data_IF_215284190394
#
_entry.id   IF_215284190394
#
_cell.length_a   1.000
_cell.length_b   1.000
_cell.length_c   1.000
_cell.angle_alpha   90.00
_cell.angle_beta   90.00
_cell.angle_gamma   90.00
#
_symmetry.space_group_name_H-M   'P 1'
#
loop_
_entity.id
_entity.type
_entity.pdbx_description
1 polymer ?
#
# COMPACT_ATOMS: atom_id res chain seq x y z
N UNK A 1 -0.50 -31.15 -47.61
CA UNK A 1 -1.44 -30.84 -46.10
C UNK A 1 -2.78 -30.63 -45.51
N UNK A 2 -2.82 -31.49 -44.90
CA UNK A 2 -4.37 -31.33 -44.44
C UNK A 2 -4.88 -30.35 -43.43
N UNK A 3 -6.28 -29.58 -43.65
CA UNK A 3 -6.47 -28.60 -42.61
C UNK A 3 -6.18 -28.58 -41.56
N UNK A 4 -6.39 -29.94 -40.86
CA UNK A 4 -5.88 -29.54 -39.37
C UNK A 4 -4.33 -29.53 -39.17
N UNK A 5 -3.83 -30.14 -40.19
CA UNK A 5 -2.05 -29.82 -40.50
C UNK A 5 -1.33 -28.59 -40.48
N UNK A 6 -2.49 -27.78 -41.24
CA UNK A 6 -1.97 -25.95 -41.29
C UNK A 6 -2.42 -25.26 -39.76
N UNK A 7 -3.77 -25.51 -39.43
CA UNK A 7 -3.76 -25.26 -37.78
C UNK A 7 -3.10 -25.46 -36.74
N UNK A 8 -2.25 -26.73 -36.85
CA UNK A 8 -1.26 -27.09 -35.95
C UNK A 8 -0.14 -26.67 -36.29
N UNK A 9 0.39 -26.33 -37.53
CA UNK A 9 1.76 -25.21 -37.97
C UNK A 9 1.38 -23.80 -37.72
N UNK A 10 0.44 -23.27 -37.64
CA UNK A 10 0.13 -22.03 -37.22
C UNK A 10 -0.12 -21.74 -35.57
N UNK A 11 0.38 -22.82 -34.53
CA UNK A 11 0.21 -22.64 -33.01
C UNK A 11 1.63 -22.42 -32.84
N UNK A 12 2.11 -20.95 -32.24
CA UNK A 12 3.13 -20.40 -31.44
C UNK A 12 2.65 -20.33 -30.13
N UNK A 13 4.22 -19.93 -29.59
CA UNK A 13 3.77 -19.97 -28.10
C UNK A 13 3.52 -18.25 -28.17
N UNK A 14 3.46 -17.35 -28.85
CA UNK A 14 2.77 -16.25 -28.95
C UNK A 14 1.41 -16.01 -29.04
N UNK A 15 0.82 -16.92 -29.85
CA UNK A 15 -0.81 -16.99 -30.29
C UNK A 15 -1.10 -17.66 -29.42
N UNK A 16 -0.85 -18.68 -28.39
CA UNK A 16 -0.58 -19.06 -27.20
C UNK A 16 -0.91 -17.82 -25.70
N UNK A 17 0.07 -17.19 -26.05
CA UNK A 17 -0.11 -16.17 -24.65
C UNK A 17 -1.41 -15.11 -25.07
N UNK A 18 -1.33 -14.91 -26.43
CA UNK A 18 -2.18 -13.63 -26.99
C UNK A 18 -3.89 -14.29 -26.63
N UNK A 19 -3.72 -15.77 -26.87
CA UNK A 19 -5.41 -15.94 -26.47
C UNK A 19 -5.78 -16.16 -25.09
N UNK A 20 -4.66 -16.60 -24.20
CA UNK A 20 -4.39 -16.59 -22.80
C UNK A 20 -5.10 -15.31 -21.97
N UNK A 21 -3.92 -14.27 -22.97
CA UNK A 21 -4.35 -12.78 -22.33
C UNK A 21 -6.10 -12.18 -22.68
N UNK A 22 -6.35 -12.70 -23.71
CA UNK A 22 -7.87 -12.56 -24.47
C UNK A 22 -8.56 -13.00 -23.43
N UNK A 23 -8.56 -14.20 -22.64
CA UNK A 23 -9.24 -14.89 -22.17
C UNK A 23 -9.08 -14.59 -20.73
N UNK A 24 -8.01 -14.18 -20.58
CA UNK A 24 -7.89 -13.40 -18.93
C UNK A 24 -9.29 -11.89 -19.27
N UNK A 25 -9.06 -11.69 -19.90
CA UNK A 25 -9.14 -10.05 -20.18
C UNK A 25 -10.83 -9.83 -20.36
N UNK A 26 -11.83 -11.09 -20.82
CA UNK A 26 -13.15 -11.67 -20.98
C UNK A 26 -13.63 -11.80 -19.69
N UNK A 27 -13.03 -12.90 -19.32
CA UNK A 27 -13.38 -14.03 -17.79
C UNK A 27 -12.69 -14.18 -16.71
N UNK A 28 -11.50 -13.17 -16.96
CA UNK A 28 -10.65 -13.39 -15.68
C UNK A 28 -9.98 -14.49 -15.36
N UNK A 29 -8.69 -14.31 -14.42
CA UNK A 29 -7.78 -15.18 -14.65
C UNK A 29 -8.61 -16.86 -13.92
N UNK A 30 -9.56 -16.53 -13.24
CA UNK A 30 -10.33 -18.22 -12.93
C UNK A 30 -11.04 -18.65 -13.90
N UNK A 31 -11.16 -17.98 -15.22
CA UNK A 31 -11.77 -18.47 -16.47
C UNK A 31 -10.85 -19.05 -16.84
N UNK A 32 -8.89 -19.08 -17.09
CA UNK A 32 -8.35 -19.23 -18.12
C UNK A 32 -7.75 -21.17 -17.55
N UNK A 33 -8.86 -22.05 -18.61
CA UNK A 33 -8.04 -22.93 -17.93
C UNK A 33 -7.48 -23.72 -19.55
N UNK A 34 -7.05 -25.29 -19.69
CA UNK A 34 -6.04 -25.35 -21.04
C UNK A 34 -7.40 -25.66 -21.87
N UNK A 35 -8.69 -26.26 -21.12
CA UNK A 35 -9.62 -26.46 -22.25
C UNK A 35 -9.97 -25.40 -22.41
N UNK A 36 -10.65 -24.52 -21.75
CA UNK A 36 -10.97 -23.03 -22.48
C UNK A 36 -10.29 -22.51 -23.20
N UNK A 37 -8.68 -22.11 -23.03
CA UNK A 37 -7.60 -21.82 -24.29
C UNK A 37 -7.53 -22.85 -25.53
N UNK A 38 -8.09 -24.18 -24.97
CA UNK A 38 -8.04 -24.87 -26.12
C UNK A 38 -9.13 -24.53 -27.24
N UNK A 39 -10.23 -24.63 -26.76
CA UNK A 39 -11.64 -24.40 -27.34
C UNK A 39 -11.23 -22.80 -28.28
N UNK A 40 -10.95 -22.09 -27.30
CA UNK A 40 -10.31 -20.37 -28.15
C UNK A 40 -9.62 -20.36 -29.37
N UNK A 41 -8.70 -21.61 -29.16
CA UNK A 41 -7.93 -22.01 -29.96
C UNK A 41 -8.41 -22.73 -31.43
N UNK A 42 -9.45 -23.73 -31.21
CA UNK A 42 -10.15 -24.08 -32.17
C UNK A 42 -9.06 -24.98 -32.08
N UNK A 43 -8.34 -26.17 -31.13
CA UNK A 43 -7.11 -26.85 -31.08
C UNK A 43 -7.57 -28.13 -30.27
N UNK A 44 -7.05 -29.21 -30.06
CA UNK A 44 -7.38 -30.00 -29.22
C UNK A 44 -6.28 -29.96 -27.84
N UNK A 45 -6.77 -29.76 -26.86
CA UNK A 45 -5.83 -29.89 -25.58
C UNK A 45 -4.75 -30.03 -25.62
N UNK A 46 -4.68 -31.43 -26.22
CA UNK A 46 -3.30 -32.56 -26.22
C UNK A 46 -2.26 -31.16 -27.20
N UNK A 47 -2.74 -30.37 -28.24
CA UNK A 47 -1.87 -29.84 -29.32
C UNK A 47 -1.32 -28.57 -28.35
N UNK A 48 -1.79 -27.95 -27.20
CA UNK A 48 -1.51 -27.01 -26.44
C UNK A 48 -0.01 -27.55 -25.15
N UNK A 49 0.14 -28.30 -25.26
CA UNK A 49 0.66 -29.52 -24.22
C UNK A 49 2.45 -29.43 -25.33
N UNK A 50 2.20 -29.57 -26.33
CA UNK A 50 3.60 -29.24 -27.03
C UNK A 50 4.19 -27.67 -27.14
N UNK A 51 3.67 -26.97 -26.38
CA UNK A 51 4.44 -25.76 -26.60
C UNK A 51 4.40 -25.11 -24.87
N UNK A 52 3.48 -25.80 -24.05
CA UNK A 52 3.68 -25.38 -22.96
C UNK A 52 3.26 -26.69 -21.85
N UNK A 53 4.45 -27.37 -20.91
CA UNK A 53 4.31 -28.45 -20.17
C UNK A 53 2.32 -28.70 -19.23
N UNK A 54 2.51 -27.61 -18.33
CA UNK A 54 1.07 -27.09 -17.87
C UNK A 54 0.56 -25.87 -17.68
N UNK A 55 -0.17 -25.04 -16.89
CA UNK A 55 -0.72 -24.00 -16.59
C UNK A 55 0.20 -23.22 -16.01
N UNK A 56 1.06 -23.95 -14.96
CA UNK A 56 1.90 -23.17 -14.52
C UNK A 56 3.25 -22.12 -15.63
N UNK A 57 3.70 -22.73 -16.48
CA UNK A 57 4.27 -22.32 -17.45
C UNK A 57 3.43 -22.19 -18.48
N UNK A 58 2.64 -21.93 -18.79
CA UNK A 58 1.17 -20.61 -19.56
C UNK A 58 1.58 -19.74 -18.86
N UNK A 59 1.10 -19.37 -17.61
CA UNK A 59 1.10 -18.25 -16.34
C UNK A 59 2.76 -17.67 -16.91
N UNK A 60 3.72 -18.34 -16.74
CA UNK A 60 5.08 -17.94 -16.97
C UNK A 60 5.44 -17.02 -17.77
N UNK A 61 4.55 -17.52 -19.27
CA UNK A 61 4.96 -16.85 -20.39
C UNK A 61 3.91 -15.80 -20.76
N UNK A 62 2.65 -15.93 -19.52
CA UNK A 62 1.26 -14.84 -19.82
C UNK A 62 2.28 -13.76 -18.74
N UNK A 63 3.21 -13.79 -17.62
CA UNK A 63 3.54 -12.52 -17.06
C UNK A 63 4.97 -12.01 -17.81
N UNK A 64 5.85 -12.75 -17.99
CA UNK A 64 6.65 -11.93 -19.27
C UNK A 64 5.94 -11.29 -20.66
N UNK A 65 4.86 -11.41 -20.92
CA UNK A 65 4.14 -11.06 -22.15
C UNK A 65 3.71 -9.82 -21.37
N UNK A 66 3.81 -9.41 -20.21
CA UNK A 66 2.90 -8.68 -19.13
C UNK A 66 3.85 -7.88 -18.88
N UNK A 67 5.43 -7.85 -18.56
CA UNK A 67 6.66 -7.36 -18.36
C UNK A 67 7.18 -6.87 -19.55
N UNK A 68 7.13 -7.90 -20.68
CA UNK A 68 7.88 -7.12 -21.78
C UNK A 68 6.89 -5.97 -22.41
N UNK A 69 5.70 -5.87 -22.47
CA UNK A 69 5.44 -4.70 -22.79
C UNK A 69 4.91 -3.12 -21.80
N UNK A 70 6.04 -3.36 -21.15
CA UNK A 70 6.20 -2.46 -19.39
C UNK A 70 7.47 -1.46 -20.80
N UNK A 71 6.59 0.20 -20.99
CA UNK A 71 7.18 0.73 -22.13
C UNK A 71 8.44 1.01 -21.12
N UNK A 72 9.41 1.35 -22.14
CA UNK A 72 10.68 1.71 -21.39
C UNK A 72 10.64 3.30 -21.81
N UNK A 73 10.81 4.18 -20.14
CA UNK A 73 10.83 5.52 -20.30
C UNK A 73 12.31 5.82 -20.84
N UNK A 74 12.32 7.49 -21.47
CA UNK A 74 13.13 7.94 -21.58
C UNK A 74 14.66 8.06 -20.84
N UNK A 75 16.04 7.72 -21.30
CA UNK A 75 16.80 8.56 -19.99
C UNK A 75 16.88 9.99 -19.91
N UNK A 76 16.52 10.17 -17.99
CA UNK A 76 16.44 11.35 -17.61
C UNK A 76 17.63 11.29 -16.78
N UNK A 77 18.50 12.64 -16.52
CA UNK A 77 19.84 12.93 -15.88
C UNK A 77 19.82 12.21 -14.68
N UNK A 78 18.96 11.70 -14.03
CA UNK A 78 19.33 11.23 -12.52
C UNK A 78 18.50 9.57 -12.47
N UNK A 79 19.67 8.51 -11.64
CA UNK A 79 19.17 6.92 -11.81
C UNK A 79 17.43 7.18 -11.06
N UNK A 80 17.15 8.35 -10.01
CA UNK A 80 16.14 8.54 -9.34
C UNK A 80 14.55 8.94 -10.65
N UNK A 81 14.97 9.45 -11.06
CA UNK A 81 13.54 9.54 -12.19
C UNK A 81 13.39 8.48 -13.25
N UNK A 82 14.51 8.11 -13.26
CA UNK A 82 14.48 7.07 -14.23
C UNK A 82 13.40 5.55 -13.49
N UNK A 83 14.56 5.55 -12.66
CA UNK A 83 13.42 4.62 -11.21
C UNK A 83 11.72 5.18 -11.48
N UNK A 84 11.44 6.14 -11.02
CA UNK A 84 9.99 6.69 -10.95
C UNK A 84 9.59 6.47 -12.26
N UNK A 85 9.98 6.70 -13.32
CA UNK A 85 9.53 6.67 -14.81
C UNK A 85 9.39 5.32 -15.66
N UNK A 86 10.13 4.10 -14.60
CA UNK A 86 9.97 2.27 -14.73
C UNK A 86 9.25 2.28 -14.28
N UNK A 87 9.11 2.69 -12.28
CA UNK A 87 7.85 2.20 -11.92
C UNK A 87 6.35 2.64 -11.91
N UNK A 88 6.37 3.89 -12.81
CA UNK A 88 5.30 3.90 -13.02
C UNK A 88 4.66 3.74 -14.47
N UNK A 89 5.67 3.62 -15.67
CA UNK A 89 5.34 2.37 -16.35
C UNK A 89 4.98 1.28 -16.43
N UNK A 90 5.44 0.70 -15.25
CA UNK A 90 4.86 -0.95 -14.67
C UNK A 90 3.43 -0.50 -14.41
N UNK A 91 3.11 0.42 -13.54
CA UNK A 91 2.17 0.12 -12.54
C UNK A 91 0.81 0.47 -13.78
N UNK A 92 1.31 1.29 -14.97
CA UNK A 92 -0.05 1.67 -16.21
C UNK A 92 -0.20 0.29 -16.49
N UNK A 93 0.89 -0.11 -16.86
CA UNK A 93 0.68 -1.59 -17.39
C UNK A 93 -0.32 -2.68 -16.63
N UNK A 94 0.12 -2.72 -15.50
CA UNK A 94 -0.82 -3.55 -14.37
C UNK A 94 -2.08 -3.64 -14.06
N UNK A 95 -2.28 -1.69 -14.06
CA UNK A 95 -3.06 -1.47 -14.19
C UNK A 95 -4.55 -1.08 -15.59
N UNK A 96 -3.44 -1.61 -16.50
CA UNK A 96 -4.04 -1.94 -17.71
C UNK A 96 -4.49 -2.96 -18.22
N UNK A 97 -3.99 -4.21 -17.54
CA UNK A 97 -4.31 -5.87 -17.70
C UNK A 97 -5.24 -6.44 -16.53
N UNK A 98 -5.98 -7.04 -16.88
CA UNK A 98 -6.89 -7.65 -15.53
C UNK A 98 -6.19 -8.63 -14.82
N UNK A 99 -6.82 -8.69 -13.74
CA UNK A 99 -5.92 -9.74 -13.18
C UNK A 99 -4.08 -10.17 -13.07
N UNK A 100 -3.02 -8.93 -13.19
CA UNK A 100 -2.30 -8.83 -13.56
C UNK A 100 -1.63 -8.98 -12.25
N UNK A 101 -2.14 -8.55 -11.37
CA UNK A 101 -1.19 -8.53 -9.75
C UNK A 101 -1.07 -9.80 -9.41
N UNK A 102 -2.50 -10.29 -9.62
CA UNK A 102 -2.71 -12.32 -9.23
C UNK A 102 -1.94 -13.01 -10.13
N UNK A 103 -1.54 -12.38 -11.54
CA UNK A 103 -0.77 -13.49 -12.49
C UNK A 103 0.78 -13.13 -11.90
N UNK A 104 1.39 -12.39 -11.48
CA UNK A 104 2.31 -11.79 -11.31
C UNK A 104 2.97 -12.59 -9.69
N UNK A 105 2.38 -12.31 -8.75
CA UNK A 105 2.62 -12.84 -8.05
C UNK A 105 2.21 -14.66 -7.95
N UNK A 106 1.72 -15.36 -8.59
CA UNK A 106 1.71 -16.81 -8.96
C UNK A 106 3.08 -17.02 -9.55
N UNK A 107 3.53 -16.04 -9.89
CA UNK A 107 4.99 -16.26 -11.50
C UNK A 107 6.00 -15.69 -10.31
N UNK A 108 6.84 -15.59 -9.74
CA UNK A 108 7.84 -14.38 -9.08
C UNK A 108 9.02 -14.68 -9.85
N UNK A 109 9.46 -15.38 -10.23
CA UNK A 109 10.83 -16.09 -10.80
C UNK A 109 10.35 -15.05 -12.58
N UNK A 110 9.34 -15.18 -12.63
CA UNK A 110 9.33 -13.90 -14.04
C UNK A 110 9.56 -12.70 -13.72
N UNK A 111 9.39 -11.70 -12.52
CA UNK A 111 10.28 -10.87 -12.17
C UNK A 111 11.32 -10.20 -12.57
N UNK A 112 12.04 -11.18 -11.68
CA UNK A 112 13.48 -11.43 -12.01
C UNK A 112 14.25 -11.79 -13.21
N UNK A 113 13.60 -11.90 -14.02
CA UNK A 113 14.20 -12.25 -15.58
C UNK A 113 13.66 -11.50 -16.46
N UNK A 114 12.77 -10.62 -15.71
CA UNK A 114 12.20 -9.41 -16.98
C UNK A 114 13.28 -7.99 -17.16
N UNK A 115 13.21 -7.51 -18.37
CA UNK A 115 13.83 -6.27 -19.04
C UNK A 115 13.66 -5.17 -17.65
N UNK A 116 12.24 -5.44 -16.86
CA UNK A 116 11.90 -3.84 -15.92
C UNK A 116 12.75 -4.01 -15.06
N UNK A 117 12.94 -5.19 -14.52
CA UNK A 117 14.16 -5.88 -12.94
C UNK A 117 15.08 -5.79 -13.43
N UNK A 118 15.95 -5.51 -14.64
CA UNK A 118 17.12 -5.42 -15.00
C UNK A 118 17.38 -4.07 -15.07
N UNK A 119 16.57 -3.15 -16.03
CA UNK A 119 16.73 -1.69 -16.04
C UNK A 119 16.69 -0.54 -14.80
N UNK A 120 15.23 -1.21 -13.34
CA UNK A 120 15.77 -1.03 -11.95
C UNK A 120 17.08 -0.93 -11.69
N UNK A 121 17.01 -2.44 -11.20
CA UNK A 121 18.76 -2.78 -11.04
C UNK A 121 19.39 -2.03 -11.66
N UNK A 122 19.61 -2.05 -12.93
CA UNK A 122 20.99 -0.99 -12.88
C UNK A 122 20.52 0.84 -12.75
N UNK A 123 19.36 1.09 -12.27
CA UNK A 123 19.14 1.89 -11.44
C UNK A 123 19.38 2.43 -10.39
N UNK A 124 19.25 1.18 -9.23
CA UNK A 124 20.08 1.03 -8.08
C UNK A 124 21.60 0.91 -8.32
N UNK A 125 22.14 0.36 -8.72
CA UNK A 125 23.82 0.16 -8.78
C UNK A 125 24.47 1.59 -9.75
N UNK A 126 23.53 2.06 -10.27
CA UNK A 126 23.94 4.00 -10.59
C UNK A 126 23.97 4.74 -9.41
N UNK A 127 23.06 4.40 -8.39
CA UNK A 127 22.87 5.04 -7.32
C UNK A 127 24.01 4.93 -6.91
N UNK A 128 24.85 4.02 -6.51
CA UNK A 128 26.05 3.16 -5.91
C UNK A 128 25.46 2.42 -4.91
N UNK A 129 24.69 1.49 -5.42
CA UNK A 129 24.58 -0.11 -4.91
C UNK A 129 25.50 -1.22 -5.28
N UNK A 130 25.78 -2.27 -4.21
CA UNK A 130 26.16 -3.40 -5.25
C UNK A 130 25.41 -4.14 -5.79
N UNK A 131 25.78 -5.23 -6.70
CA UNK A 131 25.36 -5.50 -7.46
C UNK A 131 24.44 -6.58 -6.71
N UNK A 132 24.54 -7.43 -5.45
CA UNK A 132 23.38 -8.10 -5.06
C UNK A 132 22.38 -7.37 -4.24
N UNK A 133 22.45 -6.02 -3.88
CA UNK A 133 21.89 -5.16 -2.82
C UNK A 133 21.44 -4.49 -4.07
N UNK A 134 21.50 -4.14 -5.27
CA UNK A 134 20.61 -3.37 -6.09
C UNK A 134 19.63 -4.63 -6.67
N UNK A 135 20.06 -5.86 -7.01
CA UNK A 135 19.16 -6.61 -7.14
C UNK A 135 17.75 -7.11 -6.46
N UNK A 136 18.31 -7.10 -4.98
CA UNK A 136 17.23 -7.35 -4.07
C UNK A 136 16.25 -5.97 -3.62
N UNK A 137 16.78 -4.73 -4.05
CA UNK A 137 16.45 -3.89 -4.21
C UNK A 137 15.08 -3.24 -5.38
N UNK A 138 15.86 -3.87 -6.45
CA UNK A 138 15.08 -3.90 -7.85
C UNK A 138 13.95 -4.55 -7.29
N UNK A 139 14.03 -5.72 -7.06
CA UNK A 139 12.74 -7.14 -6.82
C UNK A 139 12.19 -5.94 -5.98
N UNK A 140 12.16 -5.63 -4.82
CA UNK A 140 11.43 -5.48 -3.63
C UNK A 140 10.61 -3.53 -4.50
N UNK A 141 10.78 -3.07 -5.30
CA UNK A 141 10.05 -1.95 -6.01
C UNK A 141 8.85 -2.42 -6.66
N UNK A 142 9.52 -3.35 -7.59
CA UNK A 142 8.83 -4.55 -8.27
C UNK A 142 7.38 -5.07 -7.44
N UNK A 143 7.70 -5.26 -6.69
CA UNK A 143 6.78 -5.81 -5.58
C UNK A 143 5.93 -4.68 -5.08
N UNK A 144 6.87 -4.10 -4.72
CA UNK A 144 5.49 -2.78 -4.22
C UNK A 144 4.74 -2.14 -5.08
N UNK A 145 4.80 -2.10 -6.16
CA UNK A 145 4.25 -1.63 -7.11
C UNK A 145 3.26 -2.46 -7.62
N UNK A 146 3.72 -3.61 -7.69
CA UNK A 146 2.28 -4.67 -8.18
C UNK A 146 1.57 -5.19 -7.23
N UNK A 147 1.66 -4.44 -5.85
CA UNK A 147 0.98 -4.69 -4.75
C UNK A 147 0.33 -3.68 -4.58
N UNK A 148 0.54 -2.42 -5.37
CA UNK A 148 0.01 -0.98 -4.84
C UNK A 148 -0.87 -0.92 -5.56
N UNK A 149 -2.72 -1.19 -5.00
CA UNK A 149 -3.80 -1.09 -5.48
C UNK A 149 -3.42 0.46 -6.02
N UNK A 150 -3.99 0.88 -7.32
CA UNK A 150 -3.74 2.56 -7.58
C UNK A 150 -5.76 2.57 -6.44
N UNK A 151 -5.68 3.78 -5.62
CA UNK A 151 -6.07 4.02 -5.04
C UNK A 151 -7.52 3.63 -6.09
N UNK A 152 -8.09 2.53 -5.47
CA UNK A 152 -9.81 2.35 -5.71
C UNK A 152 -10.43 3.38 -5.86
N UNK A 153 -11.10 4.14 -6.71
CA UNK A 153 -12.08 5.36 -6.52
C UNK A 153 -12.90 5.75 -5.12
N UNK A 154 -12.04 6.55 -4.74
CA UNK A 154 -12.63 6.68 -2.75
C UNK A 154 -13.73 6.92 -2.77
N UNK A 155 -14.85 7.20 -2.28
CA UNK A 155 -16.08 8.08 -2.24
C UNK A 155 -15.16 9.19 -2.00
N UNK A 156 -15.80 10.46 -3.28
CA UNK A 156 -15.47 11.76 -3.01
C UNK A 156 -15.56 12.15 -1.30
N UNK A 157 -14.82 12.36 -0.55
CA UNK A 157 -14.90 13.15 0.75
C UNK A 157 -14.42 14.72 0.07
N UNK A 158 -15.90 15.43 0.17
CA UNK A 158 -15.51 17.22 -0.31
C UNK A 158 -13.63 17.68 0.41
N UNK A 159 -13.36 18.02 -0.39
CA UNK A 159 -12.43 18.77 0.18
C UNK A 159 -12.20 20.00 0.59
N UNK A 160 -12.49 20.40 1.42
CA UNK A 160 -12.11 22.01 2.08
C UNK A 160 -10.75 21.79 2.72
N UNK A 161 -9.90 22.69 2.72
CA UNK A 161 -8.38 23.04 3.14
C UNK A 161 -7.19 22.36 2.74
N UNK A 162 -5.96 22.29 2.67
CA UNK A 162 -4.82 21.81 2.28
C UNK A 162 -4.71 20.90 2.96
N UNK A 163 -4.55 19.55 3.24
CA UNK A 163 -4.54 18.41 4.40
C UNK A 163 -2.89 17.94 4.37
N UNK A 164 -2.92 18.19 5.70
CA UNK A 164 -1.34 18.09 6.15
C UNK A 164 -1.44 16.17 6.16
N UNK A 165 0.04 15.93 5.71
CA UNK A 165 0.49 14.46 5.70
C UNK A 165 1.33 14.29 6.68
N UNK A 166 1.21 13.42 7.48
CA UNK A 166 2.54 12.60 8.44
C UNK A 166 2.84 11.14 8.11
N UNK A 167 3.98 10.79 7.73
CA UNK A 167 4.57 9.90 7.77
C UNK A 167 5.56 9.26 8.90
N UNK A 168 5.72 8.19 9.34
CA UNK A 168 6.27 7.78 10.02
C UNK A 168 7.15 6.54 9.72
N UNK A 169 8.41 6.71 9.10
CA UNK A 169 9.33 6.09 8.68
C UNK A 169 9.79 4.97 9.51
N UNK A 170 10.34 3.91 8.22
CA UNK A 170 10.58 2.76 8.24
C UNK A 170 12.10 2.76 9.47
N UNK A 171 12.00 1.47 10.19
CA UNK A 171 12.75 1.66 11.27
C UNK A 171 13.08 2.87 12.55
N UNK A 172 11.64 3.39 12.66
CA UNK A 172 11.39 4.80 13.49
C UNK A 172 10.76 3.39 14.97
N UNK A 173 11.38 3.77 15.98
CA UNK A 173 10.99 3.48 17.33
C UNK A 173 10.14 4.45 18.38
N UNK A 174 9.42 3.59 19.36
CA UNK A 174 9.05 4.64 20.36
C UNK A 174 8.38 5.59 19.68
N UNK A 175 7.72 6.00 18.82
CA UNK A 175 6.56 7.65 18.63
C UNK A 175 5.36 7.98 18.90
N UNK A 176 5.45 8.84 19.26
CA UNK A 176 4.14 9.60 19.92
C UNK A 176 3.76 10.44 18.92
N UNK A 177 2.82 10.65 18.06
CA UNK A 177 2.14 11.59 17.63
C UNK A 177 1.03 12.01 18.57
N UNK A 178 0.64 13.82 19.27
CA UNK A 178 -0.57 13.50 19.57
C UNK A 178 -0.74 15.08 19.15
N UNK A 179 -2.04 15.72 19.41
CA UNK A 179 -2.69 17.23 19.12
C UNK A 179 -2.16 18.17 20.20
N UNK A 180 -0.97 19.38 19.13
CA UNK A 180 -0.38 20.61 20.06
C UNK A 180 -2.12 21.59 20.41
N UNK A 181 -1.47 22.26 21.18
CA UNK A 181 -1.78 23.28 21.81
C UNK A 181 -3.38 23.49 20.16
N UNK A 182 -4.37 24.75 21.09
CA UNK A 182 -4.76 25.54 19.94
C UNK A 182 -4.71 26.47 19.07
N UNK A 183 -3.89 27.04 19.59
CA UNK A 183 -2.93 28.20 19.22
C UNK A 183 -1.84 27.87 18.38
N UNK A 184 -1.65 26.95 18.07
CA UNK A 184 -0.32 26.08 17.06
C UNK A 184 -0.36 26.63 15.55
N UNK A 185 0.53 27.41 15.38
CA UNK A 185 0.36 27.99 14.10
C UNK A 185 1.56 26.99 12.91
N UNK A 186 2.69 26.59 13.04
CA UNK A 186 3.80 25.51 12.65
C UNK A 186 2.63 23.86 12.48
N UNK A 187 3.14 23.26 11.69
CA UNK A 187 2.31 22.08 11.39
C UNK A 187 2.86 21.24 12.78
N UNK A 188 4.31 21.27 13.14
CA UNK A 188 4.46 20.41 14.22
C UNK A 188 5.11 21.30 15.31
N UNK A 189 5.11 20.60 16.49
CA UNK A 189 5.79 20.98 17.55
C UNK A 189 6.75 19.89 18.18
N UNK A 190 7.73 19.84 18.56
CA UNK A 190 8.65 18.96 19.59
C UNK A 190 8.49 19.65 21.28
N UNK A 191 8.14 18.98 22.19
CA UNK A 191 8.11 19.22 23.31
C UNK A 191 9.82 19.57 23.51
N UNK A 192 9.84 20.66 24.54
CA UNK A 192 11.29 20.52 24.93
C UNK A 192 12.06 20.29 26.09
N UNK A 193 11.08 19.37 26.99
CA UNK A 193 10.79 18.75 28.33
C UNK A 193 11.40 17.28 27.88
N UNK A 194 11.43 16.77 26.85
CA UNK A 194 11.32 15.22 26.25
C UNK A 194 12.83 15.00 25.68
N UNK A 195 14.02 14.50 26.39
CA UNK A 195 15.20 14.28 26.08
C UNK A 195 15.34 13.27 24.86
N UNK A 196 14.39 12.54 24.14
CA UNK A 196 14.30 11.54 23.15
C UNK A 196 13.11 12.56 21.80
N UNK A 197 13.18 12.72 21.71
CA UNK A 197 12.55 14.18 21.06
C UNK A 197 12.74 13.05 19.60
N UNK A 198 11.53 13.21 19.05
CA UNK A 198 11.49 11.83 17.20
C UNK A 198 11.74 13.53 16.24
N UNK A 199 13.04 13.00 15.65
CA UNK A 199 13.31 13.85 14.22
C UNK A 199 12.41 13.90 13.43
N UNK A 200 12.07 14.90 13.09
CA UNK A 200 11.20 15.14 11.76
C UNK A 200 10.80 16.13 10.87
N UNK A 201 11.03 16.08 9.18
CA UNK A 201 11.32 16.64 8.32
C UNK A 201 9.64 17.39 8.28
N UNK A 202 9.73 18.55 8.10
CA UNK A 202 8.84 19.57 7.69
C UNK A 202 8.90 19.60 5.85
N UNK A 203 8.66 19.35 4.88
CA UNK A 203 8.44 19.61 3.61
C UNK A 203 7.27 19.80 2.76
N UNK A 204 6.25 21.26 3.03
CA UNK A 204 4.94 22.05 2.58
C UNK A 204 4.16 21.08 3.72
N UNK A 205 3.01 20.84 3.45
CA UNK A 205 2.13 19.84 4.14
C UNK A 205 3.04 18.22 4.40
N UNK A 206 4.03 18.03 4.15
CA UNK A 206 4.64 16.87 4.78
C UNK A 206 5.23 16.76 5.60
N UNK A 207 4.94 15.92 6.46
CA UNK A 207 5.88 15.92 8.18
C UNK A 207 6.88 14.35 7.60
N UNK A 208 7.46 14.16 7.96
CA UNK A 208 8.58 12.52 7.63
C UNK A 208 9.20 12.17 9.34
N UNK A 209 8.93 11.61 9.66
CA UNK A 209 9.32 11.01 11.27
C UNK A 209 10.25 10.07 11.18
N UNK A 210 11.79 10.33 11.88
CA UNK A 210 12.87 9.26 11.48
C UNK A 210 12.95 9.27 13.31
N UNK A 211 12.79 8.28 13.30
CA UNK A 211 13.61 7.95 15.14
C UNK A 211 14.22 6.37 14.87
N UNK A 212 15.18 6.60 14.36
CA UNK A 212 15.97 5.26 14.10
C UNK A 212 17.35 5.12 15.16
N UNK A 213 17.27 5.99 16.71
CA UNK A 213 17.81 6.01 17.98
C UNK A 213 17.40 6.82 18.98
N UNK A 214 17.81 6.45 19.96
CA UNK A 214 16.97 6.65 21.08
C UNK A 214 16.29 5.45 22.64
N UNK A 215 16.25 6.18 23.41
CA UNK A 215 15.57 4.93 24.42
C UNK A 215 14.08 5.82 24.85
N UNK A 216 13.07 5.15 25.12
CA UNK A 216 12.50 5.57 25.73
C UNK A 216 10.97 5.64 24.60
N UNK A 217 10.24 6.63 24.42
CA UNK A 217 9.49 7.64 23.66
C UNK A 217 9.59 8.50 23.38
N UNK A 218 9.45 9.38 21.56
CA UNK A 218 9.71 10.86 21.52
C UNK A 218 8.54 11.07 20.64
N UNK A 219 7.69 12.34 21.78
CA UNK A 219 6.68 12.77 21.03
C UNK A 219 6.95 14.12 20.07
N UNK A 220 5.89 13.86 19.00
CA UNK A 220 5.19 15.29 17.99
C UNK A 220 4.44 15.74 18.18
N UNK A 221 3.95 16.99 18.99
CA UNK A 221 2.65 17.59 18.73
C UNK A 221 2.11 17.91 17.33
N UNK A 222 1.04 17.76 16.39
CA UNK A 222 0.33 18.03 15.21
C UNK A 222 -0.28 19.37 15.42
N UNK A 223 -0.60 20.31 14.55
CA UNK A 223 -1.64 21.08 14.87
C UNK A 223 -2.90 20.77 14.63
N UNK A 224 -4.02 21.24 15.52
CA UNK A 224 -5.18 20.31 15.43
C UNK A 224 -6.00 21.70 14.57
N UNK A 225 -5.43 22.34 13.74
CA UNK A 225 -6.54 23.68 13.08
C UNK A 225 -6.32 22.59 12.00
N UNK A 226 -5.39 21.74 11.20
CA UNK A 226 -5.30 21.01 10.03
C UNK A 226 -5.62 19.74 9.87
N UNK A 227 -6.51 19.63 8.57
CA UNK A 227 -6.52 18.01 8.40
C UNK A 227 -5.53 17.70 8.15
N UNK A 228 -5.78 15.75 8.73
CA UNK A 228 -4.35 15.00 8.66
C UNK A 228 -4.77 13.81 8.40
N UNK A 229 -3.43 13.32 7.55
CA UNK A 229 -3.66 12.00 7.04
C UNK A 229 -2.43 10.95 7.62
N UNK A 230 -2.09 9.85 8.29
CA UNK A 230 -1.45 9.32 9.11
C UNK A 230 -1.06 8.18 7.96
N UNK A 231 0.36 7.75 7.69
CA UNK A 231 0.80 7.00 7.19
C UNK A 231 2.01 6.11 7.79
N UNK A 232 2.04 4.85 8.64
CA UNK A 232 3.01 3.89 9.38
C UNK A 232 3.65 3.04 8.13
N UNK A 233 4.57 3.54 8.06
CA UNK A 233 5.82 2.70 7.25
C UNK A 233 6.74 2.37 7.94
N UNK A 234 6.07 0.75 8.04
CA UNK A 234 6.80 -0.20 8.51
C UNK A 234 8.71 -0.77 8.14
N UNK A 235 9.42 -1.48 8.99
CA UNK A 235 8.86 -2.00 9.82
C UNK A 235 8.85 -0.55 11.25
N UNK A 236 8.18 -0.54 11.99
CA UNK A 236 8.24 0.04 13.40
C UNK A 236 7.54 -0.47 14.03
N UNK A 237 8.10 0.08 15.72
CA UNK A 237 7.73 -0.20 16.82
C UNK A 237 6.95 0.51 17.87
N UNK A 238 6.33 -0.07 18.75
CA UNK A 238 5.86 1.13 20.06
C UNK A 238 5.52 2.15 19.39
N UNK A 239 4.84 2.70 18.40
CA UNK A 239 3.90 3.51 17.82
C UNK A 239 2.43 3.84 18.58
N UNK A 240 2.46 4.90 19.11
CA UNK A 240 0.68 5.83 19.32
C UNK A 240 0.70 7.07 18.90
N UNK A 241 -0.31 6.69 18.37
CA UNK A 241 -1.21 7.62 17.35
C UNK A 241 -2.40 8.12 18.38
N UNK A 242 -1.91 9.31 19.11
CA UNK A 242 -3.01 10.26 20.19
C UNK A 242 -3.89 11.31 19.70
N UNK A 243 -4.51 10.81 18.27
CA UNK A 243 -4.94 11.78 17.65
C UNK A 243 -6.37 12.12 17.80
N UNK A 244 -7.14 12.14 18.67
CA UNK A 244 -7.84 12.27 19.43
C UNK A 244 -8.64 13.78 18.97
N UNK A 245 -7.75 14.88 19.43
CA UNK A 245 -7.74 16.33 19.10
C UNK A 245 -7.87 16.43 17.89
N UNK A 246 -7.44 15.96 16.79
CA UNK A 246 -7.28 16.24 15.19
C UNK A 246 -8.23 16.07 14.49
N UNK A 247 -8.41 16.61 13.26
CA UNK A 247 -9.07 15.96 12.28
C UNK A 247 -8.22 15.46 10.88
N UNK A 248 -8.58 14.22 12.03
CA UNK A 248 -8.18 12.79 10.99
C UNK A 248 -9.26 12.58 9.65
N UNK A 249 -8.04 12.26 8.09
CA UNK A 249 -9.19 11.71 7.12
C UNK A 249 -8.38 10.61 6.49
N UNK A 250 -7.06 10.17 6.96
CA UNK A 250 -6.68 8.50 6.95
C UNK A 250 -5.87 8.01 7.78
N UNK A 251 -5.92 6.98 7.42
CA UNK A 251 -5.38 6.40 8.42
C UNK A 251 -4.54 5.10 7.77
N UNK A 252 -3.03 4.88 7.72
CA UNK A 252 -2.57 3.88 6.69
C UNK A 252 -1.63 3.36 7.19
N UNK A 253 -1.55 2.27 7.62
CA UNK A 253 -0.58 0.85 8.52
C UNK A 253 -0.10 -0.12 7.45
N UNK A 254 1.62 0.36 7.37
CA UNK A 254 2.13 -0.90 6.46
C UNK A 254 2.65 -1.91 6.74
N UNK A 255 2.92 -3.11 5.95
CA UNK A 255 3.16 -4.47 6.31
C UNK A 255 4.49 -3.92 7.75
N UNK A 256 4.86 -4.92 8.70
CA UNK A 256 5.75 -5.11 9.30
C UNK A 256 5.53 -4.16 10.97
N UNK A 257 4.54 -3.10 10.78
CA UNK A 257 4.29 -2.48 11.97
C UNK A 257 3.92 -3.38 13.61
N UNK A 258 4.64 -3.33 15.05
CA UNK A 258 4.64 -3.94 15.74
C UNK A 258 4.18 -2.88 16.81
N UNK A 259 3.21 -3.59 17.86
CA UNK A 259 2.57 -2.34 18.93
C UNK A 259 2.08 -0.94 18.67
N UNK A 260 1.16 -0.88 17.37
CA UNK A 260 0.32 0.24 17.69
C UNK A 260 -0.66 0.61 18.35
N UNK A 261 -0.83 1.32 19.25
CA UNK A 261 -1.86 2.07 19.46
C UNK A 261 -2.30 3.33 19.32
N UNK A 262 -4.09 3.60 18.35
CA UNK A 262 -4.39 4.40 18.11
C UNK A 262 -5.55 4.99 18.54
N UNK A 263 -5.29 6.45 19.13
CA UNK A 263 -6.54 6.88 19.87
C UNK A 263 -7.36 7.91 19.08
N UNK A 264 -8.52 7.61 18.29
CA UNK A 264 -9.10 8.19 17.39
C UNK A 264 -10.29 10.00 17.43
N UNK A 265 -10.38 10.22 16.84
CA UNK A 265 -10.99 11.61 17.05
C UNK A 265 -12.74 11.04 16.70
N UNK A 266 -13.47 11.85 16.80
CA UNK A 266 -14.60 11.94 16.33
C UNK A 266 -14.73 11.91 14.70
N UNK A 267 -14.93 10.87 13.93
CA UNK A 267 -14.61 11.36 12.50
C UNK A 267 -15.91 12.07 11.90
N UNK A 268 -15.50 12.88 10.59
CA UNK A 268 -16.15 13.99 9.81
C UNK A 268 -16.11 13.25 8.47
N UNK A 269 -17.19 12.63 8.09
CA UNK A 269 -17.68 11.87 7.18
C UNK A 269 -17.03 10.20 7.28
N UNK A 270 -16.81 9.56 6.44
CA UNK A 270 -16.03 8.56 6.38
C UNK A 270 -14.64 8.53 6.17
N UNK A 271 -14.20 8.31 7.36
CA UNK A 271 -12.94 7.97 7.46
C UNK A 271 -12.53 6.46 7.52
N UNK A 272 -11.05 6.47 6.10
CA UNK A 272 -10.49 5.57 5.92
C UNK A 272 -9.49 4.89 7.16
N UNK A 273 -9.33 3.67 7.39
CA UNK A 273 -8.57 2.99 7.89
C UNK A 273 -7.90 1.67 7.63
N UNK A 274 -6.65 1.43 7.08
CA UNK A 274 -6.31 0.63 6.01
C UNK A 274 -5.06 0.18 7.10
N UNK A 275 -5.08 -1.35 7.29
CA UNK A 275 -4.01 -2.26 8.11
C UNK A 275 -3.87 -3.18 7.42
N UNK A 276 -2.13 -3.29 6.62
CA UNK A 276 -2.01 -3.92 5.86
C UNK A 276 -1.33 -5.61 6.12
N UNK A 277 -1.22 -6.34 6.16
CA UNK A 277 -0.68 -8.13 6.27
C UNK A 277 0.81 -7.58 7.04
N UNK A 278 1.18 -8.32 7.88
CA UNK A 278 2.34 -8.74 8.32
C UNK A 278 2.58 -7.80 9.67
N UNK A 279 0.80 -7.12 10.25
CA UNK A 279 1.27 -6.06 11.30
C UNK A 279 1.01 -6.62 12.60
N UNK A 280 1.68 -6.72 13.47
CA UNK A 280 1.31 -7.37 14.91
C UNK A 280 1.42 -6.82 16.11
N UNK A 281 0.38 -6.63 16.82
CA UNK A 281 -0.33 -6.06 18.52
C UNK A 281 -0.66 -4.65 17.97
N UNK A 282 -1.97 -4.29 17.29
CA UNK A 282 -2.73 -3.16 16.67
C UNK A 282 -3.90 -2.92 17.42
N UNK A 283 -4.00 -1.88 18.54
CA UNK A 283 -5.09 -1.64 18.89
C UNK A 283 -5.93 -0.20 18.82
N UNK A 284 -7.20 0.15 18.11
CA UNK A 284 -7.89 0.56 17.80
C UNK A 284 -9.13 1.34 18.78
N UNK A 285 -8.78 2.31 19.09
CA UNK A 285 -9.14 2.80 20.47
C UNK A 285 -10.34 4.01 19.61
N UNK A 286 -11.72 3.91 19.82
CA UNK A 286 -12.39 5.26 19.26
C UNK A 286 -13.66 5.79 20.35
N UNK A 287 -13.87 6.98 20.23
CA UNK A 287 -14.86 7.50 21.26
C UNK A 287 -15.93 6.57 21.42
N UNK A 288 -16.97 6.66 22.53
CA UNK A 288 -17.67 6.30 22.74
C UNK A 288 -18.84 6.64 21.84
N UNK A 289 -19.77 5.55 21.08
CA UNK A 289 -20.99 5.62 20.18
C UNK A 289 -20.41 6.11 19.21
N UNK A 290 -18.82 5.80 18.80
CA UNK A 290 -18.71 6.18 17.45
C UNK A 290 -18.67 5.02 16.72
N UNK A 291 -19.27 5.42 15.04
CA UNK A 291 -19.42 4.17 14.36
C UNK A 291 -18.46 3.85 13.75
N UNK A 292 -18.12 2.34 13.44
CA UNK A 292 -16.99 1.77 12.39
C UNK A 292 -17.67 0.83 11.61
N UNK A 293 -17.42 1.07 10.73
CA UNK A 293 -17.64 -0.65 9.56
C UNK A 293 -16.33 -1.12 9.54
N UNK A 294 -16.18 -2.82 9.38
CA UNK A 294 -15.19 -3.56 9.51
C UNK A 294 -14.61 -4.48 8.49
N UNK A 295 -14.17 -4.35 7.56
CA UNK A 295 -14.03 -5.77 6.46
C UNK A 295 -12.77 -6.13 7.08
N UNK A 296 -12.57 -7.54 7.25
CA UNK A 296 -11.31 -8.04 7.53
C UNK A 296 -10.97 -9.41 6.93
N UNK A 297 -10.06 -9.51 6.15
CA UNK A 297 -9.51 -10.49 5.24
C UNK A 297 -9.82 -11.50 5.51
N UNK A 298 -9.93 -12.87 5.11
CA UNK A 298 -9.20 -13.91 5.19
C UNK A 298 -7.72 -13.97 5.80
N UNK A 299 -7.68 -15.09 7.19
CA UNK A 299 -6.28 -15.35 7.36
C UNK A 299 -5.97 -14.27 8.55
N UNK A 300 -6.80 -12.87 8.96
CA UNK A 300 -6.39 -12.15 10.23
C UNK A 300 -6.49 -13.61 11.14
N UNK A 301 -5.62 -12.95 12.02
CA UNK A 301 -5.23 -14.23 13.96
C UNK A 301 -5.46 -13.71 14.93
N UNK A 302 -6.20 -13.58 15.84
CA UNK A 302 -6.77 -12.90 16.98
C UNK A 302 -7.32 -11.47 16.93
N UNK A 303 -8.65 -11.38 16.18
CA UNK A 303 -9.51 -10.45 16.17
C UNK A 303 -10.42 -10.38 17.35
N UNK A 304 -10.08 -8.79 18.00
CA UNK A 304 -11.28 -8.59 18.84
C UNK A 304 -11.73 -7.27 18.14
N UNK A 305 -13.53 -7.24 18.27
CA UNK A 305 -13.93 -6.16 17.75
C UNK A 305 -15.18 -5.54 19.05
N UNK A 306 -15.07 -4.95 19.90
CA UNK A 306 -16.42 -4.73 21.10
C UNK A 306 -16.20 -6.10 21.43
N UNK A 307 -17.27 -6.65 21.54
CA UNK A 307 -18.03 -7.73 21.85
C UNK A 307 -17.27 -8.75 20.76
N UNK A 308 -17.69 -8.99 19.44
CA UNK A 308 -16.90 -9.78 18.90
C UNK A 308 -15.45 -10.17 19.00
N UNK A 309 -15.11 -11.52 19.25
CA UNK A 309 -13.94 -11.78 18.71
C UNK A 309 -13.84 -13.24 18.43
N UNK A 310 -12.67 -13.18 17.61
CA UNK A 310 -12.30 -15.01 16.64
C UNK A 310 -10.78 -15.11 16.73
N UNK A 311 -10.16 -16.32 17.34
CA UNK A 311 -8.79 -16.78 16.95
C UNK A 311 -8.39 -16.39 15.51
N UNK A 312 -8.81 -16.86 14.63
CA UNK A 312 -8.54 -16.80 12.98
C UNK A 312 -9.79 -16.38 12.00
N UNK A 313 -9.49 -15.63 11.44
CA UNK A 313 -10.41 -15.17 10.06
C UNK A 313 -10.22 -16.37 9.16
N UNK A 314 -11.13 -17.25 9.24
CA UNK A 314 -11.23 -18.34 8.10
C UNK A 314 -11.90 -17.99 7.04
N UNK A 315 -12.66 -16.67 6.96
CA UNK A 315 -13.55 -16.32 5.67
C UNK A 315 -13.05 -14.66 6.09
N UNK A 316 -13.83 -14.20 5.26
CA UNK A 316 -14.32 -12.19 5.26
C UNK A 316 -14.92 -12.44 6.16
N UNK A 317 -14.51 -11.75 7.38
CA UNK A 317 -15.39 -10.90 8.15
C UNK A 317 -15.92 -9.42 7.93
N UNK A 318 -17.07 -9.37 8.00
CA UNK A 318 -17.84 -8.09 7.85
C UNK A 318 -18.70 -7.86 9.16
N UNK A 319 -18.00 -6.83 9.84
CA UNK A 319 -18.49 -6.26 11.23
C UNK A 319 -18.80 -4.74 11.13
N UNK A 320 -19.91 -4.11 11.88
CA UNK A 320 -20.07 -3.16 11.89
C UNK A 320 -20.84 -2.97 13.54
N UNK A 321 -19.80 -1.75 14.19
CA UNK A 321 -20.56 -1.61 15.43
C UNK A 321 -22.43 -1.12 14.90
N UNK A 322 -23.06 -0.72 16.52
CA UNK A 322 -24.33 -0.77 16.04
C UNK A 322 -24.83 0.88 15.59
N UNK A 323 -25.67 0.43 14.51
CA UNK A 323 -26.47 1.44 13.74
C UNK A 323 -24.69 2.10 12.56
N UNK A 324 -24.19 1.45 12.09
CA UNK A 324 -22.84 2.40 11.51
C UNK A 324 -22.62 2.38 10.10
N UNK A 325 -24.38 1.65 9.52
CA UNK A 325 -23.86 2.44 8.26
C UNK A 325 -25.57 2.77 7.80
N UNK A 326 -26.17 3.56 8.56
CA UNK A 326 -26.89 4.50 8.90
C UNK A 326 -26.56 6.10 9.11
N UNK A 327 -25.26 6.18 9.83
CA UNK A 327 -24.71 7.43 10.63
C UNK A 327 -23.32 7.79 9.10
N UNK A 328 -23.30 9.18 8.80
CA UNK A 328 -22.73 9.84 8.00
C UNK A 328 -21.40 9.82 8.11
N UNK A 329 -21.08 10.02 9.68
CA UNK A 329 -19.83 10.09 10.66
C UNK A 329 -19.05 8.73 11.01
N UNK A 330 -18.58 8.14 10.06
CA UNK A 330 -17.76 6.72 10.67
C UNK A 330 -16.51 6.19 10.20
N UNK A 331 -16.18 5.79 11.19
CA UNK A 331 -14.81 4.88 10.27
C UNK A 331 -14.90 3.95 9.75
N UNK A 332 -14.24 3.65 8.30
CA UNK A 332 -14.23 2.22 7.32
C UNK A 332 -12.97 1.61 7.62
N UNK A 333 -12.85 0.45 8.01
CA UNK A 333 -11.69 -0.09 8.40
C UNK A 333 -11.86 -1.23 7.65
N UNK A 334 -10.31 -1.44 6.96
CA UNK A 334 -9.66 -2.89 6.29
C UNK A 334 -8.94 -3.04 6.54
N UNK A 335 -8.98 -4.42 6.77
CA UNK A 335 -7.92 -4.95 7.77
C UNK A 335 -7.15 -6.27 6.67
N UNK A 336 -6.28 -6.09 6.35
CA UNK A 336 -5.74 -7.27 5.41
C UNK A 336 -5.33 -8.62 6.06
N UNK A 337 -5.26 -9.78 5.08
CA UNK A 337 -5.18 -11.46 5.94
C UNK A 337 -3.37 -11.11 6.41
N UNK A 338 -3.38 -12.18 7.22
CA UNK A 338 -1.78 -11.81 8.12
C UNK A 338 -1.81 -10.94 9.24
N UNK A 339 -3.09 -10.09 9.60
CA UNK A 339 -2.74 -9.17 10.96
C UNK A 339 -3.35 -9.88 12.13
N UNK A 340 -2.43 -9.94 13.10
CA UNK A 340 -1.96 -10.94 14.53
C UNK A 340 -2.44 -9.73 15.28
N UNK A 341 -3.11 -10.26 15.89
CA UNK A 341 -3.44 -9.22 17.72
C UNK A 341 -4.27 -7.99 17.02
N UNK A 342 -5.48 -7.76 16.03
CA UNK A 342 -5.92 -6.68 16.28
C UNK A 342 -7.39 -6.33 16.98
N UNK A 343 -7.01 -5.29 17.75
CA UNK A 343 -8.43 -5.07 18.60
C UNK A 343 -8.98 -3.53 18.28
N UNK A 344 -10.26 -3.62 18.09
CA UNK A 344 -11.10 -2.28 18.14
C UNK A 344 -11.86 -2.95 19.70
N UNK A 345 -11.64 -1.16 20.57
CA UNK A 345 -12.73 -0.68 21.50
C UNK A 345 -13.01 0.46 21.42
N UNK A 346 -13.57 0.84 22.73
CA UNK A 346 -14.26 2.47 22.91
C UNK A 346 -13.56 2.67 23.93
N UNK A 347 -13.06 4.28 23.92
CA UNK A 347 -12.62 5.04 24.91
C UNK A 347 -13.06 6.67 25.26
N UNK A 348 -12.81 7.40 26.35
CA UNK A 348 -13.44 8.74 26.61
C UNK A 348 -11.95 9.47 26.51
N UNK A 349 -12.17 10.42 25.89
CA UNK A 349 -11.13 11.36 24.81
C UNK A 349 -10.70 12.23 26.01
N UNK A 350 -9.25 12.79 25.88
CA UNK A 350 -9.18 13.64 27.17
C UNK A 350 -8.99 14.93 26.87
N UNK A 351 -9.41 15.14 25.77
CA UNK A 351 -9.18 16.35 25.07
C UNK A 351 -10.17 16.80 24.16
N UNK A 352 -11.02 18.20 23.64
CA UNK A 352 -12.25 17.93 22.54
C UNK A 352 -11.53 18.96 21.72
N UNK A 353 -11.66 18.07 20.10
CA UNK A 353 -11.34 18.69 19.26
C UNK A 353 -11.49 20.43 18.87
N UNK A 354 -10.24 20.69 18.17
CA UNK A 354 -10.50 22.17 18.00
C UNK A 354 -10.80 22.26 16.55
N UNK A 355 -11.84 23.31 16.13
CA UNK A 355 -12.33 23.19 14.80
C UNK A 355 -11.77 24.00 14.04
N UNK A 356 -11.23 24.00 13.07
CA UNK A 356 -10.10 24.91 11.93
C UNK A 356 -11.00 26.00 11.43
N UNK A 357 -10.70 26.79 11.25
CA UNK A 357 -11.35 28.11 10.52
C UNK A 357 -11.10 27.77 9.21
N UNK A 358 -12.64 28.04 8.29
CA UNK A 358 -12.61 27.81 6.91
C UNK A 358 -11.84 28.46 6.32
N UNK A 359 -10.77 27.74 5.34
CA UNK A 359 -9.31 27.70 4.54
C UNK A 359 -9.86 28.04 3.27
N UNK A 360 -9.15 29.51 2.87
CA UNK A 360 -9.40 29.96 1.65
C UNK A 360 -8.43 29.08 0.48
N UNK A 361 -9.01 28.52 -0.56
CA UNK A 361 -8.36 28.48 -1.14
C UNK A 361 -7.13 28.94 -2.11
N UNK A 362 -5.95 27.91 -1.47
CA UNK A 362 -4.57 28.25 -2.46
C UNK A 362 -3.93 27.57 -3.69
N UNK A 363 -3.35 27.29 -4.50
CA UNK A 363 -2.89 26.62 -5.74
C UNK A 363 -1.98 25.38 -5.31
N UNK A 364 -2.49 24.64 -5.80
CA UNK A 364 -2.36 22.58 -5.41
C UNK A 364 -0.47 22.23 -5.33
N UNK A 365 -0.29 21.92 -4.48
CA UNK A 365 1.42 21.11 -4.47
C UNK A 365 0.75 19.79 -4.88
N UNK A 366 1.97 18.91 -5.39
CA UNK A 366 1.79 17.90 -5.58
C UNK A 366 2.42 16.37 -4.76
N UNK A 367 1.10 15.81 -4.08
CA UNK A 367 1.49 15.04 -2.96
C UNK A 367 2.96 13.82 -3.75
N UNK A 368 3.84 13.74 -2.92
CA UNK A 368 4.85 12.47 -3.28
C UNK A 368 4.32 11.37 -3.06
N UNK A 369 4.88 10.20 -3.84
CA UNK A 369 3.95 9.05 -4.60
C UNK A 369 4.86 7.64 -3.45
N UNK A 370 4.75 6.64 -2.77
CA UNK A 370 5.13 5.48 -1.76
C UNK A 370 6.53 5.40 -2.51
N UNK A 371 6.65 5.51 -3.63
CA UNK A 371 8.01 4.62 -5.06
C UNK A 371 8.99 6.03 -4.22
N UNK A 372 8.96 7.11 -4.38
CA UNK A 372 9.89 8.30 -3.96
C UNK A 372 9.91 8.19 -2.61
N UNK A 373 9.54 7.64 -1.66
CA UNK A 373 10.49 7.24 -0.16
C UNK A 373 10.74 5.96 0.10
N UNK A 374 10.44 4.82 -1.21
CA UNK A 374 11.70 4.00 -0.96
C UNK A 374 12.80 4.37 -1.65
N UNK A 375 12.75 5.18 -2.95
CA UNK A 375 14.13 5.91 -3.40
C UNK A 375 14.69 7.12 -2.49
N UNK A 376 13.98 7.39 -1.24
CA UNK A 376 14.92 8.52 -0.41
C UNK A 376 15.94 7.52 0.44
N UNK A 377 15.34 6.43 1.17
CA UNK A 377 15.47 5.34 1.97
C UNK A 377 17.18 4.75 0.55
N UNK A 378 17.15 4.45 -0.35
CA UNK A 378 18.61 4.19 -0.92
C UNK A 378 19.54 5.25 -0.70
N UNK A 379 19.06 6.42 -1.12
CA UNK A 379 19.87 7.55 -1.07
C UNK A 379 20.06 7.72 -0.21
N UNK A 380 20.05 7.79 1.16
CA UNK A 380 20.08 7.52 2.39
C UNK A 380 21.62 6.80 2.79
N UNK A 381 21.06 5.50 2.15
CA UNK A 381 21.92 4.40 2.67
C UNK A 381 23.45 4.56 1.33
N UNK A 382 23.41 5.15 0.20
CA UNK A 382 24.58 5.44 -0.06
C UNK A 382 25.35 6.39 0.84
N UNK A 383 24.32 7.00 1.08
CA UNK A 383 25.28 8.79 1.70
C UNK A 383 25.99 8.34 2.92
N UNK A 384 25.53 7.08 3.55
CA UNK A 384 26.54 6.19 4.82
C UNK A 384 27.28 5.50 4.81
N UNK A 385 27.69 5.39 3.83
CA UNK A 385 29.24 4.44 3.41
C UNK A 385 30.12 5.91 2.91
#
# INVERSE_FOLDING_TARGET
MSPEEERQHGLTRERLVEAALGLINEEGLDGLSMRALADRLEVKAASLYWHVRDRSELLELVAESILGTVVRPRPSAGWRQNAMAIGSSLQRRISAQKDATRILLEVPDALERSDTYADLKAQMQTAGLQASEAGDVALMVMTQVITSRAPAESPVVERGGDVASIAIDSGSRGVILRAGPPDMEALIRVPPDQSGAAPAIVRGEQVVVRRLRGVGRGEIELNPRRPWKFKVQAPTWNTVLDVGGLDVREIYVDSGAANLECFLPVPRGVVPIHISSGVVNVSVHRPRGTAVVAHVHTGAVKLKLDDFSTKVAIFDVHWQSEGALEVRDRFDLDVSSGVVDFKVDTYTPKAERTDAPAAEPKPKGKAASALEILLDGVEARVKSR
#
